data_IF_227973205475
#
_entry.id   IF_227973205475
#
_cell.length_a   1.000
_cell.length_b   1.000
_cell.length_c   1.000
_cell.angle_alpha   90.00
_cell.angle_beta   90.00
_cell.angle_gamma   90.00
#
_symmetry.space_group_name_H-M   'P 1'
#
loop_
_entity.id
_entity.type
_entity.pdbx_description
1 polymer ?
#
# COMPACT_ATOMS: atom_id res chain seq x y z
N UNK A 1 -7.07 24.51 -44.40
CA UNK A 1 -5.98 24.06 -43.78
C UNK A 1 -6.54 23.94 -42.25
N UNK A 2 -7.12 22.30 -41.78
CA UNK A 2 -7.45 22.67 -39.96
C UNK A 2 -5.71 22.77 -39.77
N UNK A 3 -5.78 23.66 -38.64
CA UNK A 3 -4.51 23.80 -37.91
C UNK A 3 -4.74 22.32 -36.82
N UNK A 4 -3.46 21.68 -37.38
CA UNK A 4 -3.51 20.51 -36.48
C UNK A 4 -3.32 21.32 -34.76
N UNK A 5 -4.30 20.65 -33.90
CA UNK A 5 -4.49 20.90 -32.23
C UNK A 5 -3.16 20.51 -31.80
N UNK A 6 -2.45 21.35 -31.19
CA UNK A 6 -1.18 21.24 -30.87
C UNK A 6 -1.13 20.58 -29.11
N UNK A 7 -1.15 18.82 -29.02
CA UNK A 7 -1.16 17.99 -28.01
C UNK A 7 -0.23 18.20 -27.55
N UNK A 8 0.11 17.88 -26.16
CA UNK A 8 1.13 17.92 -25.20
C UNK A 8 0.71 17.11 -23.98
N UNK A 9 1.65 16.16 -23.58
CA UNK A 9 1.48 15.51 -21.95
C UNK A 9 2.38 15.45 -21.19
N UNK A 10 2.04 15.96 -20.04
CA UNK A 10 3.13 16.36 -19.32
C UNK A 10 3.06 16.28 -17.67
N UNK A 11 4.10 15.95 -17.07
CA UNK A 11 3.74 15.58 -15.51
C UNK A 11 2.96 17.03 -15.11
N UNK A 12 2.56 17.07 -13.84
CA UNK A 12 1.82 17.93 -13.25
C UNK A 12 2.75 19.19 -12.75
N UNK A 13 2.29 19.81 -12.55
CA UNK A 13 3.47 21.35 -12.34
C UNK A 13 2.63 21.79 -11.44
N UNK A 14 3.00 22.91 -10.42
CA UNK A 14 2.39 23.78 -9.69
C UNK A 14 1.09 24.45 -9.97
N UNK A 15 2.04 25.30 -11.38
CA UNK A 15 0.71 26.03 -11.79
C UNK A 15 -0.91 25.48 -12.43
N UNK A 16 -0.62 24.23 -12.74
CA UNK A 16 -1.91 23.25 -13.04
C UNK A 16 -2.40 23.43 -11.99
N UNK A 17 -2.40 23.17 -10.50
CA UNK A 17 -2.88 22.46 -9.12
C UNK A 17 -4.54 23.35 -9.31
N UNK A 18 -4.86 24.95 -10.06
CA UNK A 18 -5.73 25.74 -10.19
C UNK A 18 -6.64 25.02 -11.22
N UNK A 19 -6.25 24.72 -12.16
CA UNK A 19 -6.22 24.38 -13.40
C UNK A 19 -7.93 23.10 -12.69
N UNK A 20 -6.74 22.04 -12.55
CA UNK A 20 -7.03 20.88 -12.15
C UNK A 20 -8.18 20.98 -11.14
N UNK A 21 -8.10 22.01 -10.00
CA UNK A 21 -9.04 22.02 -8.86
C UNK A 21 -10.62 22.47 -9.75
N UNK A 22 -10.49 23.42 -11.32
CA UNK A 22 -11.70 23.45 -11.85
C UNK A 22 -12.58 22.90 -12.53
N UNK A 23 -11.67 22.06 -13.35
CA UNK A 23 -11.77 20.88 -14.11
C UNK A 23 -12.38 19.70 -12.91
N UNK A 24 -12.13 19.52 -11.56
CA UNK A 24 -12.59 18.85 -10.94
C UNK A 24 -13.59 19.35 -9.66
N UNK A 25 -14.37 20.55 -10.06
CA UNK A 25 -15.29 21.10 -9.61
C UNK A 25 -16.36 21.28 -10.50
N UNK A 26 -16.26 20.80 -11.45
CA UNK A 26 -16.42 21.39 -13.06
C UNK A 26 -17.32 19.84 -13.34
N UNK A 27 -16.49 18.96 -13.25
CA UNK A 27 -17.01 17.69 -13.14
C UNK A 27 -17.12 17.05 -11.89
N UNK A 28 -18.42 16.21 -12.15
CA UNK A 28 -19.07 16.14 -10.91
C UNK A 28 -17.91 14.36 -10.76
N UNK A 29 -16.59 14.81 -9.84
CA UNK A 29 -15.51 13.74 -9.94
C UNK A 29 -15.82 13.05 -9.13
N UNK A 30 -16.35 11.37 -9.12
CA UNK A 30 -16.50 11.07 -8.52
C UNK A 30 -15.00 10.17 -7.96
N UNK A 31 -14.82 10.13 -6.48
CA UNK A 31 -13.69 9.95 -5.29
C UNK A 31 -13.45 7.97 -5.86
N UNK A 32 -12.50 7.65 -6.01
CA UNK A 32 -12.20 6.39 -6.42
C UNK A 32 -12.77 5.56 -5.13
N UNK A 33 -12.46 6.08 -3.92
CA UNK A 33 -12.87 5.50 -2.89
C UNK A 33 -13.28 6.68 -1.76
N UNK A 34 -14.63 5.87 -1.11
CA UNK A 34 -14.73 6.46 0.09
C UNK A 34 -14.00 6.72 1.07
N UNK A 35 -13.05 5.92 0.96
CA UNK A 35 -11.90 5.97 2.44
C UNK A 35 -10.80 6.75 2.25
N UNK A 36 -10.67 7.35 0.75
CA UNK A 36 -9.07 8.22 0.13
C UNK A 36 -9.74 9.48 0.34
N UNK A 37 -9.40 10.32 1.52
CA UNK A 37 -8.73 11.90 1.50
C UNK A 37 -9.56 12.39 0.18
N UNK A 38 -10.80 13.19 0.16
CA UNK A 38 -10.98 13.53 -1.59
C UNK A 38 -9.91 14.24 -2.19
N UNK A 39 -9.62 14.53 -3.36
CA UNK A 39 -9.06 15.28 -4.42
C UNK A 39 -8.85 16.63 -3.72
N UNK A 40 -10.02 17.16 -3.71
CA UNK A 40 -9.94 18.67 -3.43
C UNK A 40 -9.71 18.87 -2.03
N UNK A 41 -9.45 18.04 -1.01
CA UNK A 41 -8.25 18.66 0.15
C UNK A 41 -7.18 17.93 -0.14
N UNK A 42 -6.42 17.02 -0.64
CA UNK A 42 -5.30 16.65 -1.06
C UNK A 42 -4.59 17.80 -1.84
N UNK A 43 -5.69 18.44 -2.72
CA UNK A 43 -4.83 19.65 -3.54
C UNK A 43 -4.79 20.75 -2.60
N UNK A 44 -5.58 20.86 -1.47
CA UNK A 44 -5.58 22.16 -0.85
C UNK A 44 -4.45 21.97 0.18
N UNK A 45 -3.96 21.11 1.04
CA UNK A 45 -3.23 20.46 1.12
C UNK A 45 -1.98 20.56 0.68
N UNK A 46 -1.73 19.82 -0.65
CA UNK A 46 -0.84 20.49 -1.61
C UNK A 46 -0.24 21.69 -1.71
N UNK A 47 -1.11 22.56 -2.24
CA UNK A 47 -0.92 23.59 -2.52
C UNK A 47 -0.03 24.63 -0.94
N UNK A 48 -0.15 24.44 -0.10
CA UNK A 48 0.08 24.82 1.65
C UNK A 48 1.60 24.50 1.56
N UNK A 49 1.62 22.83 1.03
CA UNK A 49 3.22 22.10 1.03
C UNK A 49 3.91 21.94 0.39
N UNK A 50 3.51 21.91 -1.01
CA UNK A 50 4.31 21.91 -1.99
C UNK A 50 5.82 22.19 -2.73
N UNK A 51 6.20 23.51 -2.12
CA UNK A 51 7.57 24.03 -1.94
C UNK A 51 8.22 23.51 -1.16
N UNK A 52 8.26 22.43 -0.43
CA UNK A 52 8.52 21.95 1.10
C UNK A 52 9.46 20.03 0.03
N UNK A 53 7.35 19.75 -0.09
CA UNK A 53 7.84 18.56 -0.99
C UNK A 53 8.65 18.49 -1.95
N UNK A 54 8.96 19.06 -3.11
CA UNK A 54 9.78 19.38 -3.90
C UNK A 54 11.24 19.27 -3.55
N UNK A 55 11.50 19.67 -2.76
CA UNK A 55 12.98 19.79 -2.22
C UNK A 55 13.38 18.75 -1.97
N UNK A 56 12.68 17.51 -1.11
CA UNK A 56 12.30 16.38 -0.98
C UNK A 56 12.37 15.46 -2.02
N UNK A 57 12.42 15.76 -3.22
CA UNK A 57 12.66 14.80 -4.42
C UNK A 57 13.97 14.82 -4.77
N UNK A 58 14.68 15.43 -4.40
CA UNK A 58 16.24 15.12 -4.42
C UNK A 58 16.67 13.97 -3.79
N UNK A 59 16.19 13.25 -2.55
CA UNK A 59 15.90 12.20 -1.51
C UNK A 59 14.43 11.17 -2.15
N UNK A 60 15.08 9.68 -1.73
CA UNK A 60 13.55 8.82 -1.87
C UNK A 60 13.10 8.82 -0.18
N UNK A 61 11.74 9.64 -0.86
CA UNK A 61 10.90 10.09 -0.18
C UNK A 61 9.54 9.56 -0.46
N UNK A 62 8.47 8.79 0.79
CA UNK A 62 7.46 8.21 0.40
C UNK A 62 6.42 9.38 -0.16
N UNK A 63 6.97 10.68 -0.10
CA UNK A 63 5.63 11.59 -0.56
C UNK A 63 5.93 12.13 -2.01
N UNK A 64 7.16 11.26 -2.93
CA UNK A 64 7.65 11.36 -3.90
C UNK A 64 6.77 11.22 -5.21
N UNK A 65 5.81 10.15 -4.58
CA UNK A 65 4.61 9.64 -5.63
C UNK A 65 3.27 10.33 -4.97
N UNK A 66 2.73 11.23 -3.78
CA UNK A 66 1.76 12.20 -3.79
C UNK A 66 0.88 12.87 -4.69
N UNK A 67 1.98 13.06 -5.36
CA UNK A 67 1.11 14.06 -6.62
C UNK A 67 2.11 13.64 -7.93
N UNK A 68 2.08 12.24 -8.28
CA UNK A 68 2.71 11.74 -9.38
C UNK A 68 1.19 11.21 -10.53
N UNK A 69 1.24 12.20 -11.06
CA UNK A 69 -0.17 12.23 -12.38
C UNK A 69 0.69 13.46 -13.59
N UNK A 70 -0.52 12.91 -14.60
CA UNK A 70 0.10 13.51 -15.99
C UNK A 70 -1.38 14.35 -16.05
N UNK A 71 -0.99 15.50 -17.06
CA UNK A 71 -1.67 16.75 -17.51
C UNK A 71 -1.90 16.05 -18.60
N UNK A 72 -3.31 16.46 -19.54
CA UNK A 72 -3.07 16.52 -21.53
C UNK A 72 -3.43 18.01 -21.66
N UNK A 73 -2.88 18.45 -22.24
CA UNK A 73 -2.95 19.96 -22.93
C UNK A 73 -3.17 19.67 -24.13
N UNK A 74 -4.09 20.47 -24.89
CA UNK A 74 -4.32 20.72 -26.44
C UNK A 74 -4.56 22.83 -26.44
N UNK A 75 -3.42 22.90 -26.89
CA UNK A 75 -3.36 24.17 -27.25
C UNK A 75 -2.47 25.17 -26.48
N UNK A 76 -2.40 24.41 -25.06
CA UNK A 76 -2.51 25.16 -23.63
C UNK A 76 -3.26 25.43 -23.17
N UNK A 77 -4.24 24.54 -23.34
CA UNK A 77 -5.66 24.55 -22.16
C UNK A 77 -5.62 23.35 -21.76
N UNK A 78 -5.65 22.97 -20.13
CA UNK A 78 -5.93 21.53 -19.64
C UNK A 78 -7.21 20.56 -20.10
N UNK A 79 -7.32 19.76 -20.67
CA UNK A 79 -8.16 18.86 -21.27
C UNK A 79 -8.70 17.53 -20.39
N UNK A 80 -7.69 16.88 -19.38
CA UNK A 80 -7.45 15.76 -18.76
C UNK A 80 -6.38 16.18 -18.15
N UNK A 81 -6.51 15.14 -16.49
CA UNK A 81 -5.28 14.81 -15.49
C UNK A 81 -5.89 13.12 -15.42
N UNK A 82 -4.55 12.89 -14.74
CA UNK A 82 -4.89 11.38 -14.26
C UNK A 82 -3.45 11.31 -12.93
N UNK A 83 -4.27 10.92 -12.21
CA UNK A 83 -3.49 10.86 -10.75
C UNK A 83 -3.27 9.08 -10.82
N UNK A 84 -1.58 8.60 -10.91
CA UNK A 84 -1.32 7.20 -10.91
C UNK A 84 -0.22 7.38 -9.18
N UNK A 85 -0.10 6.48 -8.32
CA UNK A 85 0.41 6.00 -7.63
C UNK A 85 0.99 4.48 -7.66
N UNK A 86 2.03 4.35 -6.83
CA UNK A 86 2.75 2.85 -6.59
C UNK A 86 1.93 2.04 -6.02
N UNK A 87 1.47 1.11 -5.66
CA UNK A 87 0.36 -0.10 -4.99
C UNK A 87 1.28 -0.74 -4.25
N UNK A 88 2.71 -1.22 -4.62
CA UNK A 88 3.48 -1.80 -3.84
C UNK A 88 5.03 -1.09 -3.77
N UNK A 89 5.66 -1.48 -2.48
CA UNK A 89 6.95 -1.08 -2.48
C UNK A 89 8.82 -1.28 -3.14
N UNK A 90 7.93 -2.68 -4.58
CA UNK A 90 8.46 -3.06 -5.63
C UNK A 90 8.12 -2.38 -6.91
N UNK A 91 7.28 -1.70 -7.07
CA UNK A 91 6.65 -0.50 -7.86
C UNK A 91 6.53 -1.23 -8.68
N UNK A 92 6.56 -2.76 -9.34
CA UNK A 92 5.74 -3.74 -10.36
C UNK A 92 4.55 -3.43 -10.28
N UNK A 93 3.31 -3.67 -9.72
CA UNK A 93 1.92 -2.86 -9.54
C UNK A 93 1.86 -1.08 -9.04
N UNK A 94 0.62 -0.95 -9.94
CA UNK A 94 0.42 0.74 -10.00
C UNK A 94 -1.30 0.89 -9.97
N UNK A 95 -1.29 1.99 -9.59
CA UNK A 95 -2.80 2.22 -9.20
C UNK A 95 -3.29 3.45 -9.96
N UNK A 96 -4.32 3.69 -10.65
CA UNK A 96 -4.71 4.99 -11.35
C UNK A 96 -6.03 5.06 -10.13
N UNK A 97 -5.21 6.32 -9.33
CA UNK A 97 -6.20 6.83 -8.21
C UNK A 97 -7.50 7.50 -9.05
N UNK A 98 -7.40 8.11 -9.82
CA UNK A 98 -8.36 9.36 -10.30
C UNK A 98 -8.32 9.41 -11.84
N UNK A 99 -8.97 9.49 -12.66
CA UNK A 99 -9.12 10.55 -13.86
C UNK A 99 -10.20 11.31 -13.91
N UNK A 100 -9.76 12.34 -14.51
CA UNK A 100 -10.85 13.68 -14.81
C UNK A 100 -10.56 13.66 -16.07
N UNK A 101 -11.75 14.19 -17.02
CA UNK A 101 -11.86 14.50 -18.45
C UNK A 101 -12.20 15.80 -18.31
N UNK A 102 -12.49 16.66 -19.02
CA UNK A 102 -13.29 18.15 -19.46
C UNK A 102 -14.02 17.21 -20.46
N UNK A 103 -15.62 16.61 -20.52
CA UNK A 103 -16.58 16.17 -20.86
C UNK A 103 -16.94 16.98 -22.52
N UNK A 104 -16.97 18.34 -22.29
CA UNK A 104 -17.11 18.80 -23.23
C UNK A 104 -16.35 18.59 -24.41
N UNK A 105 -14.81 18.36 -24.20
CA UNK A 105 -13.77 18.23 -25.00
C UNK A 105 -14.35 17.42 -26.22
N UNK A 106 -14.02 17.51 -27.20
CA UNK A 106 -14.31 16.21 -28.60
C UNK A 106 -13.50 15.34 -28.51
N UNK A 107 -13.29 14.25 -29.06
CA UNK A 107 -12.21 12.77 -29.46
C UNK A 107 -10.84 13.84 -30.17
N UNK A 108 -10.08 13.38 -29.48
CA UNK A 108 -8.45 13.88 -30.04
C UNK A 108 -7.71 12.96 -31.25
N UNK A 109 -7.25 13.40 -32.25
CA UNK A 109 -6.25 12.91 -32.82
C UNK A 109 -5.51 12.74 -32.21
N UNK A 110 -4.70 11.61 -32.15
CA UNK A 110 -3.30 11.04 -31.29
C UNK A 110 -3.09 10.16 -31.96
N UNK A 111 -1.32 10.29 -32.51
CA UNK A 111 -0.63 9.22 -33.67
C UNK A 111 -1.99 8.76 -34.95
N UNK A 112 -2.63 9.56 -35.31
CA UNK A 112 -3.69 8.90 -36.34
C UNK A 112 -4.54 8.28 -35.95
N UNK A 113 -5.46 8.45 -35.03
CA UNK A 113 -6.47 7.70 -34.26
C UNK A 113 -7.19 8.66 -33.82
N UNK A 114 -8.58 9.10 -33.81
CA UNK A 114 -9.06 9.72 -33.48
C UNK A 114 -10.17 9.46 -31.61
N UNK A 115 -9.34 9.12 -30.52
CA UNK A 115 -9.09 8.67 -29.26
C UNK A 115 -10.08 9.66 -28.45
N UNK A 116 -10.70 8.68 -27.15
CA UNK A 116 -10.84 9.67 -26.36
C UNK A 116 -9.61 10.23 -25.14
N UNK A 117 -9.82 11.36 -24.95
CA UNK A 117 -8.75 11.92 -23.70
C UNK A 117 -8.30 11.38 -22.84
N UNK A 118 -9.18 10.85 -22.03
CA UNK A 118 -8.75 9.73 -20.98
C UNK A 118 -8.02 8.70 -21.31
N UNK A 119 -8.45 8.00 -22.53
CA UNK A 119 -7.45 7.24 -22.95
C UNK A 119 -6.23 7.37 -23.82
N UNK A 120 -6.21 8.37 -24.13
CA UNK A 120 -5.11 8.88 -24.76
C UNK A 120 -4.09 8.68 -23.60
N UNK A 121 -4.34 9.58 -22.12
CA UNK A 121 -3.38 9.92 -20.98
C UNK A 121 -3.33 8.87 -20.54
N UNK A 122 -4.18 7.77 -20.43
CA UNK A 122 -4.02 6.44 -19.77
C UNK A 122 -3.11 5.51 -20.64
N UNK A 123 -2.74 5.55 -21.83
CA UNK A 123 -2.21 4.81 -22.30
C UNK A 123 -0.41 5.26 -22.53
N UNK A 124 -0.70 6.93 -22.80
CA UNK A 124 0.65 7.68 -22.03
C UNK A 124 1.32 6.98 -20.71
N UNK A 125 0.10 6.73 -19.90
CA UNK A 125 0.92 5.85 -18.29
C UNK A 125 1.29 4.80 -18.38
N UNK A 126 0.54 3.61 -18.79
CA UNK A 126 0.97 2.34 -19.40
C UNK A 126 2.56 2.42 -20.12
N UNK A 127 2.83 3.16 -21.37
CA UNK A 127 3.51 3.64 -22.05
C UNK A 127 4.63 3.82 -21.25
N UNK A 128 4.96 4.99 -20.57
CA UNK A 128 5.95 5.72 -19.67
C UNK A 128 6.42 5.22 -18.04
N UNK A 129 5.56 4.93 -17.66
CA UNK A 129 6.06 3.70 -16.51
C UNK A 129 5.84 2.33 -16.93
N UNK A 130 7.54 2.42 -17.02
CA UNK A 130 8.08 1.17 -17.08
C UNK A 130 8.15 0.32 -15.96
N UNK A 131 8.53 0.50 -14.54
CA UNK A 131 8.35 -0.24 -13.67
C UNK A 131 6.78 -1.16 -13.50
N UNK A 132 5.81 -0.62 -14.41
CA UNK A 132 4.55 -1.43 -14.15
C UNK A 132 4.33 -2.16 -14.69
N UNK A 133 4.44 -3.12 -14.39
CA UNK A 133 3.77 -4.74 -15.04
C UNK A 133 2.00 -4.98 -14.56
N UNK A 134 1.49 -4.80 -13.95
CA UNK A 134 0.30 -4.66 -13.16
C UNK A 134 -0.39 -3.31 -13.28
N UNK A 135 -1.39 -2.84 -13.63
CA UNK A 135 -2.26 -1.74 -12.97
C UNK A 135 -3.95 -1.92 -12.49
N UNK A 136 -3.84 -1.56 -11.15
CA UNK A 136 -5.36 -1.23 -10.53
C UNK A 136 -5.81 -0.06 -10.78
N UNK A 137 -7.43 -0.42 -10.52
CA UNK A 137 -8.45 1.13 -10.02
C UNK A 137 -9.05 0.14 -9.37
N UNK A 138 -10.17 1.48 -9.20
CA UNK A 138 -11.30 1.11 -8.50
C UNK A 138 -12.26 2.21 -9.03
N UNK A 139 -13.47 1.63 -8.76
CA UNK A 139 -14.60 2.49 -10.03
C UNK A 139 -15.68 1.88 -9.55
N UNK A 140 -16.94 3.44 -9.11
CA UNK A 140 -17.76 2.95 -8.86
C UNK A 140 -18.95 2.27 -10.00
N UNK A 141 -19.69 1.09 -9.47
CA UNK A 141 -20.80 0.34 -10.25
C UNK A 141 -21.76 1.02 -11.52
N UNK A 142 -21.91 2.56 -10.61
CA UNK A 142 -22.66 3.65 -10.90
C UNK A 142 -22.04 4.28 -12.27
N UNK A 143 -21.03 4.50 -12.32
CA UNK A 143 -19.70 4.97 -12.80
C UNK A 143 -19.80 4.97 -14.56
N UNK A 144 -20.79 4.47 -15.29
CA UNK A 144 -20.83 3.66 -16.41
C UNK A 144 -20.17 4.32 -17.25
N UNK A 145 -19.74 5.95 -17.63
CA UNK A 145 -18.51 6.40 -18.39
C UNK A 145 -17.45 5.85 -17.91
N UNK A 146 -17.03 6.40 -16.82
CA UNK A 146 -15.96 6.15 -16.38
C UNK A 146 -15.22 4.40 -16.38
N UNK A 147 -16.67 3.83 -16.25
CA UNK A 147 -16.20 2.14 -15.97
C UNK A 147 -16.57 1.69 -17.81
N UNK A 148 -16.92 2.33 -18.68
CA UNK A 148 -16.51 2.12 -19.79
C UNK A 148 -15.44 2.55 -20.81
N UNK A 149 -14.43 3.77 -20.18
CA UNK A 149 -13.03 4.46 -20.06
C UNK A 149 -12.40 3.37 -19.78
N UNK A 150 -12.27 2.17 -19.16
CA UNK A 150 -11.84 1.90 -18.46
C UNK A 150 -11.75 0.44 -19.35
N UNK A 151 -12.92 -0.22 -18.71
CA UNK A 151 -12.77 -1.66 -20.10
C UNK A 151 -12.44 -1.41 -21.32
N UNK A 152 -12.98 0.25 -22.20
CA UNK A 152 -12.21 -0.18 -23.75
C UNK A 152 -10.54 0.53 -23.39
N UNK A 153 -9.86 0.91 -22.27
CA UNK A 153 -8.90 0.58 -22.13
C UNK A 153 -7.75 -1.13 -21.41
N UNK A 154 -8.93 -2.17 -21.42
CA UNK A 154 -8.53 -3.30 -21.33
C UNK A 154 -8.38 -3.73 -19.83
N UNK A 155 -9.01 -2.87 -19.19
CA UNK A 155 -9.19 -2.89 -17.26
C UNK A 155 -10.15 -4.51 -17.53
N UNK A 156 -9.99 -5.18 -16.09
CA UNK A 156 -10.76 -6.50 -16.64
C UNK A 156 -11.15 -6.19 -15.04
N UNK A 157 -12.50 -6.33 -14.49
CA UNK A 157 -12.88 -6.55 -13.45
C UNK A 157 -12.35 -7.89 -12.47
N UNK A 158 -11.80 -7.81 -11.01
CA UNK A 158 -10.71 -8.50 -9.87
C UNK A 158 -11.87 -9.22 -8.86
N UNK A 159 -12.57 -8.08 -8.45
CA UNK A 159 -13.12 -7.89 -7.44
C UNK A 159 -14.57 -6.83 -7.12
N UNK A 160 -15.73 -7.26 -6.64
CA UNK A 160 -15.99 -6.11 -6.03
C UNK A 160 -15.84 -5.64 -3.94
N UNK A 161 -16.17 -4.39 -4.09
CA UNK A 161 -16.25 -3.66 -2.86
C UNK A 161 -17.15 -3.05 -2.25
N UNK A 162 -17.65 -4.00 -1.28
CA UNK A 162 -18.74 -2.95 -0.49
C UNK A 162 -18.34 -2.11 0.48
N UNK A 163 -18.38 -1.02 0.69
CA UNK A 163 -17.65 0.04 1.48
C UNK A 163 -19.70 0.13 2.66
N UNK A 164 -19.34 0.01 3.90
CA UNK A 164 -19.56 0.34 5.22
C UNK A 164 -19.95 1.10 6.12
N UNK A 165 -20.87 1.81 6.79
CA UNK A 165 -20.69 2.60 7.90
C UNK A 165 -21.19 2.14 8.95
N UNK A 166 -20.40 1.47 9.96
CA UNK A 166 -20.87 1.31 11.34
C UNK A 166 -21.21 2.56 12.29
N UNK A 167 -22.64 2.65 12.80
CA UNK A 167 -22.88 3.94 12.95
C UNK A 167 -22.48 3.69 14.45
N UNK A 168 -22.25 5.71 15.06
CA UNK A 168 -21.60 5.28 16.31
C UNK A 168 -22.16 4.62 17.01
N UNK A 169 -23.80 4.75 17.43
CA UNK A 169 -24.39 4.18 18.47
C UNK A 169 -24.20 2.61 18.30
N UNK A 170 -23.73 1.90 17.60
CA UNK A 170 -23.69 0.70 17.07
C UNK A 170 -22.12 0.57 18.29
N UNK A 171 -20.97 1.14 17.53
CA UNK A 171 -19.88 1.48 18.21
C UNK A 171 -20.00 1.32 19.44
N UNK A 172 -21.17 2.72 20.13
CA UNK A 172 -20.96 2.60 21.41
C UNK A 172 -21.78 1.46 22.31
N UNK A 173 -22.56 0.82 22.27
CA UNK A 173 -22.74 -0.68 22.64
C UNK A 173 -22.02 -1.88 22.31
N UNK A 174 -21.22 -2.04 21.33
CA UNK A 174 -20.06 -2.84 20.88
C UNK A 174 -19.29 -2.63 22.14
N UNK A 175 -18.51 -1.57 22.25
CA UNK A 175 -16.97 -1.27 23.14
C UNK A 175 -17.32 -1.63 23.97
N UNK A 176 -19.01 -1.36 25.19
CA UNK A 176 -19.44 -2.13 26.69
C UNK A 176 -19.00 -3.05 26.96
N UNK A 177 -19.13 -4.07 25.75
CA UNK A 177 -18.54 -5.55 25.68
C UNK A 177 -16.67 -5.75 25.81
N UNK A 178 -16.51 -7.08 26.44
CA UNK A 178 -14.85 -7.36 26.88
C UNK A 178 -14.86 -8.63 25.39
N UNK A 179 -13.63 -8.04 24.77
CA UNK A 179 -13.35 -8.74 23.26
C UNK A 179 -12.35 -9.84 24.23
N UNK A 180 -12.64 -11.52 23.74
CA UNK A 180 -12.20 -12.69 24.08
C UNK A 180 -10.95 -12.80 22.99
N UNK A 181 -10.41 -11.64 23.04
CA UNK A 181 -8.78 -12.13 21.60
C UNK A 181 -7.58 -12.29 22.36
N UNK A 182 -7.45 -14.08 22.15
CA UNK A 182 -6.15 -14.18 22.53
C UNK A 182 -5.12 -13.93 21.98
N UNK A 183 -4.04 -13.47 22.92
CA UNK A 183 -2.61 -12.81 22.44
C UNK A 183 -2.63 -11.60 21.31
N UNK A 184 -3.22 -10.49 21.55
CA UNK A 184 -3.10 -9.24 20.85
C UNK A 184 -1.63 -8.66 20.95
N UNK A 185 -1.35 -8.67 19.93
CA UNK A 185 -0.29 -7.95 19.90
C UNK A 185 0.25 -6.77 19.10
N UNK A 186 0.96 -5.65 19.49
CA UNK A 186 0.91 -4.44 18.41
C UNK A 186 1.76 -4.69 17.27
N UNK A 187 1.58 -4.08 16.34
CA UNK A 187 2.22 -4.48 15.38
C UNK A 187 3.70 -3.99 15.06
N UNK A 188 4.59 -4.50 14.35
CA UNK A 188 6.02 -4.27 14.29
C UNK A 188 7.08 -4.39 13.23
N UNK A 189 7.77 -4.05 12.86
CA UNK A 189 8.83 -4.54 11.46
C UNK A 189 9.50 -6.02 11.87
N UNK A 190 8.99 -6.48 12.83
CA UNK A 190 9.35 -7.81 13.10
C UNK A 190 8.61 -9.01 12.61
N UNK A 191 7.07 -8.40 12.66
CA UNK A 191 5.53 -9.06 12.44
C UNK A 191 5.29 -9.08 11.03
N UNK A 192 5.81 -8.40 10.05
CA UNK A 192 5.48 -7.98 8.53
C UNK A 192 5.21 -9.11 7.88
N UNK A 193 6.40 -10.49 8.35
CA UNK A 193 6.15 -11.89 7.76
C UNK A 193 4.74 -12.48 7.99
N UNK A 194 4.22 -12.26 9.47
CA UNK A 194 3.21 -12.74 9.74
C UNK A 194 1.78 -12.71 9.00
N UNK A 195 2.16 -10.97 9.03
CA UNK A 195 1.47 -10.12 8.33
C UNK A 195 1.10 -10.36 7.20
N UNK A 196 2.39 -10.47 6.34
CA UNK A 196 2.18 -11.00 5.23
C UNK A 196 1.40 -12.29 4.83
N UNK A 197 1.45 -13.05 5.72
CA UNK A 197 1.00 -14.40 5.75
C UNK A 197 -0.20 -14.31 5.48
N UNK A 198 -0.89 -13.52 6.98
CA UNK A 198 -2.28 -13.92 6.70
C UNK A 198 -3.26 -13.23 5.87
N UNK A 199 -2.43 -11.84 4.88
CA UNK A 199 -3.06 -10.93 4.12
C UNK A 199 -2.83 -12.02 2.70
N UNK A 200 -1.80 -12.98 2.71
CA UNK A 200 -1.62 -14.27 1.71
C UNK A 200 -2.92 -14.58 1.85
N UNK A 201 -3.25 -15.73 3.02
CA UNK A 201 -4.02 -16.72 3.46
C UNK A 201 -5.97 -15.79 3.18
N UNK A 202 -6.13 -15.12 3.43
CA UNK A 202 -7.07 -13.81 3.43
C UNK A 202 -7.70 -13.96 2.45
N UNK A 203 -6.77 -13.93 0.95
CA UNK A 203 -6.85 -13.37 -0.30
C UNK A 203 -6.61 -14.24 -1.75
N UNK A 204 -7.66 -14.49 -2.50
CA UNK A 204 -7.64 -15.51 -3.70
C UNK A 204 -6.32 -15.34 -4.51
N UNK A 205 -5.56 -15.97 -5.20
CA UNK A 205 -4.37 -16.63 -5.33
C UNK A 205 -4.67 -15.47 -7.41
N UNK A 206 -5.69 -15.44 -7.62
CA UNK A 206 -5.27 -14.34 -8.76
C UNK A 206 -5.04 -12.66 -8.42
N UNK A 207 -5.93 -12.44 -7.17
CA UNK A 207 -5.61 -11.01 -6.48
C UNK A 207 -4.30 -10.80 -6.07
N UNK A 208 -3.69 -11.85 -5.84
CA UNK A 208 -2.38 -11.84 -5.15
C UNK A 208 -1.48 -11.76 -6.06
N UNK A 209 -1.65 -12.34 -7.19
CA UNK A 209 -0.77 -12.13 -8.15
C UNK A 209 -0.75 -10.34 -8.75
N UNK A 210 -1.77 -10.14 -8.77
CA UNK A 210 -1.97 -8.75 -9.16
C UNK A 210 -1.14 -7.70 -8.37
N UNK A 211 -1.87 -8.22 -7.39
CA UNK A 211 -1.38 -6.92 -5.90
C UNK A 211 0.88 -7.20 -6.13
N UNK A 212 1.30 -8.93 -6.57
CA UNK A 212 2.23 -8.43 -6.41
C UNK A 212 2.94 -7.97 -4.84
N UNK A 213 2.33 -8.18 -3.52
CA UNK A 213 2.75 -7.97 -2.76
C UNK A 213 3.75 -8.61 -1.96
N UNK A 214 4.76 -7.63 -1.01
CA UNK A 214 5.77 -8.71 -0.63
C UNK A 214 6.19 -8.33 1.06
N UNK A 215 6.71 -9.20 1.73
CA UNK A 215 7.25 -8.88 2.83
C UNK A 215 7.34 -7.17 3.69
N UNK A 216 7.90 -6.97 2.41
CA UNK A 216 8.53 -5.25 2.38
C UNK A 216 7.40 -4.51 2.73
N UNK A 217 6.41 -4.63 1.92
CA UNK A 217 4.96 -3.84 1.97
C UNK A 217 4.43 -3.77 3.60
N UNK A 218 4.76 -5.03 4.20
CA UNK A 218 4.09 -4.78 5.64
C UNK A 218 5.17 -4.26 6.62
N UNK A 219 6.45 -3.68 6.13
CA UNK A 219 7.04 -2.89 6.82
C UNK A 219 7.08 -1.45 7.29
N UNK A 220 7.29 -0.88 8.12
CA UNK A 220 7.14 0.76 7.92
C UNK A 220 8.69 1.35 8.01
N UNK A 221 9.16 2.04 7.37
CA UNK A 221 10.18 2.18 6.80
C UNK A 221 10.58 3.19 8.24
N UNK A 222 11.77 3.46 8.76
CA UNK A 222 11.67 4.83 9.65
C UNK A 222 11.42 6.17 9.30
N UNK A 223 11.75 6.61 7.66
CA UNK A 223 11.54 7.39 7.22
C UNK A 223 10.16 7.88 7.08
N UNK A 224 9.29 6.70 6.10
CA UNK A 224 7.75 6.50 6.61
C UNK A 224 7.36 6.82 7.89
N UNK A 225 7.50 6.52 8.90
CA UNK A 225 7.04 6.90 10.17
C UNK A 225 7.42 7.96 10.22
N UNK A 226 8.35 8.63 9.95
CA UNK A 226 8.55 9.94 10.42
C UNK A 226 7.96 11.00 9.54
N UNK A 227 8.01 10.65 7.90
CA UNK A 227 6.88 11.64 7.86
C UNK A 227 5.65 11.18 7.63
N UNK A 228 4.96 9.98 7.91
CA UNK A 228 3.85 10.10 8.01
C UNK A 228 3.34 10.34 9.56
N UNK A 229 4.33 10.23 10.64
CA UNK A 229 4.32 11.37 11.60
C UNK A 229 3.98 13.10 11.62
N UNK A 230 5.11 13.28 10.83
CA UNK A 230 4.80 14.96 10.21
C UNK A 230 3.60 15.26 9.58
N UNK A 231 3.57 14.33 8.31
CA UNK A 231 1.99 14.10 7.78
C UNK A 231 0.79 13.86 8.63
N UNK A 232 0.38 12.77 9.35
CA UNK A 232 -0.21 12.50 10.44
C UNK A 232 -0.98 13.48 11.66
N UNK A 233 0.64 14.95 11.38
CA UNK A 233 0.55 15.46 12.59
C UNK A 233 -0.07 17.09 11.92
N UNK A 234 0.04 17.02 10.62
CA UNK A 234 -0.61 17.99 9.47
C UNK A 234 -2.27 17.56 9.34
N UNK A 235 -2.33 16.23 8.68
CA UNK A 235 -3.14 15.46 8.72
C UNK A 235 -4.46 15.26 10.04
N UNK A 236 -3.83 15.17 10.66
CA UNK A 236 -4.76 14.82 12.23
C UNK A 236 -5.16 13.42 12.39
N UNK A 237 -4.00 12.80 12.80
CA UNK A 237 -4.87 11.18 12.05
C UNK A 237 -3.76 10.36 12.94
N UNK A 238 -4.74 9.68 14.37
CA UNK A 238 -4.28 8.49 15.11
C UNK A 238 -4.40 7.43 14.57
N UNK A 239 -3.51 6.41 14.14
CA UNK A 239 -3.95 4.90 14.12
C UNK A 239 -3.03 3.95 14.48
N UNK A 240 -4.11 3.19 15.25
CA UNK A 240 -4.27 2.16 16.14
C UNK A 240 -4.16 0.90 15.84
N UNK A 241 -3.18 0.08 15.53
CA UNK A 241 -2.92 -1.20 15.13
C UNK A 241 -2.71 -2.38 16.23
N UNK A 242 -2.96 -3.51 15.41
CA UNK A 242 -2.94 -4.74 16.40
C UNK A 242 -2.97 -5.93 15.25
N UNK A 243 -2.56 -7.16 15.92
CA UNK A 243 -2.96 -8.46 15.41
C UNK A 243 -2.98 -9.45 16.54
N UNK A 244 -3.40 -10.74 16.05
CA UNK A 244 -4.12 -11.80 16.86
C UNK A 244 -3.10 -13.30 16.61
N UNK A 245 -2.06 -13.36 17.94
CA UNK A 245 -0.73 -14.27 17.09
C UNK A 245 -1.94 -15.53 18.15
N UNK A 246 -1.28 -16.93 17.03
CA UNK A 246 -1.70 -17.98 17.14
C UNK A 246 -0.19 -18.90 17.77
N UNK A 247 -0.33 -19.36 19.04
CA UNK A 247 1.55 -19.65 19.31
C UNK A 247 1.16 -21.10 18.88
N UNK A 248 -0.10 -22.19 18.56
CA UNK A 248 0.23 -23.47 18.25
C UNK A 248 1.24 -23.14 16.82
N UNK A 249 -0.09 -22.67 15.69
CA UNK A 249 0.85 -22.33 14.21
C UNK A 249 1.86 -21.66 13.73
N UNK A 250 2.12 -20.48 14.98
CA UNK A 250 3.03 -19.39 14.80
C UNK A 250 2.47 -18.59 14.05
N UNK A 251 1.03 -18.16 13.33
CA UNK A 251 0.83 -17.43 12.58
C UNK A 251 0.32 -16.23 13.18
N UNK A 252 0.04 -15.28 12.49
CA UNK A 252 -1.29 -13.94 12.65
C UNK A 252 -2.48 -14.25 12.21
N UNK A 253 -3.36 -14.87 12.39
CA UNK A 253 -4.73 -15.18 12.46
C UNK A 253 -5.99 -13.61 12.55
N UNK A 254 -5.70 -12.87 12.65
CA UNK A 254 -6.35 -11.97 12.74
C UNK A 254 -5.53 -10.31 12.96
N UNK A 255 -5.94 -9.09 11.84
CA UNK A 255 -5.79 -7.73 12.13
C UNK A 255 -6.38 -6.63 12.16
N UNK A 256 -6.27 -6.06 13.00
CA UNK A 256 -6.94 -4.74 12.49
C UNK A 256 -5.88 -3.32 12.80
N UNK A 257 -6.74 -2.34 12.01
CA UNK A 257 -6.20 -1.19 12.17
C UNK A 257 -7.44 -0.23 12.20
N UNK A 258 -7.54 0.72 13.27
CA UNK A 258 -8.76 2.03 13.44
C UNK A 258 -7.26 3.37 13.19
N UNK A 259 -8.11 4.10 12.01
CA UNK A 259 -7.54 5.24 11.72
C UNK A 259 -8.72 6.26 12.33
N UNK A 260 -8.44 7.02 13.57
CA UNK A 260 -8.79 7.97 14.24
C UNK A 260 -9.37 9.26 13.73
N UNK A 261 -10.06 10.02 13.06
CA UNK A 261 -10.45 11.26 12.62
C UNK A 261 -9.86 12.22 14.02
N UNK A 262 -9.48 13.08 14.29
CA UNK A 262 -9.39 14.34 15.60
C UNK A 262 -10.62 15.55 14.91
N UNK A 263 -11.03 15.51 13.63
CA UNK A 263 -12.53 16.79 13.37
C UNK A 263 -13.44 16.00 13.60
N UNK A 264 -14.76 16.58 13.82
CA UNK A 264 -15.95 16.08 13.50
C UNK A 264 -16.35 16.06 12.43
N UNK A 265 -16.00 15.99 11.09
CA UNK A 265 -16.55 16.46 10.09
C UNK A 265 -15.81 15.13 8.83
N UNK A 266 -15.05 14.37 9.77
CA UNK A 266 -14.35 12.81 8.81
C UNK A 266 -14.63 12.15 9.65
N UNK A 267 -15.34 10.70 9.10
CA UNK A 267 -15.50 9.00 9.72
C UNK A 267 -14.32 8.43 10.05
N UNK A 268 -14.28 7.62 11.27
CA UNK A 268 -13.05 6.71 11.21
C UNK A 268 -13.34 5.88 10.44
N UNK A 269 -11.71 5.05 10.28
CA UNK A 269 -11.79 4.37 9.20
C UNK A 269 -10.90 3.06 9.37
N UNK A 270 -11.79 1.94 9.27
CA UNK A 270 -11.70 0.39 9.78
C UNK A 270 -10.58 -0.07 8.99
N UNK A 271 -9.44 -1.06 9.08
CA UNK A 271 -9.24 -2.33 8.28
C UNK A 271 -9.25 -3.57 9.26
N UNK A 272 -10.00 -4.40 8.61
CA UNK A 272 -9.89 -5.61 9.56
C UNK A 272 -9.33 -6.84 8.64
N UNK A 273 -8.56 -7.88 8.71
CA UNK A 273 -8.24 -8.77 8.34
C UNK A 273 -7.86 -10.22 8.91
N UNK A 274 -9.00 -11.23 8.80
CA UNK A 274 -8.93 -12.29 9.50
C UNK A 274 -8.50 -13.74 8.84
N UNK A 275 -8.20 -14.66 9.11
CA UNK A 275 -7.92 -15.51 8.11
C UNK A 275 -8.63 -16.50 8.28
N UNK A 276 -9.56 -16.96 6.93
CA UNK A 276 -10.68 -17.53 6.61
C UNK A 276 -10.85 -18.85 7.71
N UNK A 277 -9.88 -19.35 8.23
CA UNK A 277 -10.25 -20.43 9.20
C UNK A 277 -10.55 -20.42 10.69
N UNK A 278 -10.51 -18.61 11.20
CA UNK A 278 -10.79 -18.30 12.13
C UNK A 278 -11.83 -17.04 12.11
N UNK A 279 -13.08 -17.15 11.68
CA UNK A 279 -14.07 -16.52 11.07
C UNK A 279 -14.70 -15.95 12.54
N UNK A 280 -14.44 -16.56 13.48
CA UNK A 280 -15.11 -15.87 14.83
C UNK A 280 -14.16 -15.01 15.51
N UNK A 281 -13.26 -14.37 14.72
CA UNK A 281 -12.63 -13.21 15.33
C UNK A 281 -13.61 -12.26 14.90
N UNK A 282 -14.23 -12.06 14.35
CA UNK A 282 -14.65 -10.85 13.41
C UNK A 282 -15.29 -9.99 14.24
N UNK A 283 -16.43 -10.75 15.46
CA UNK A 283 -17.17 -9.97 16.35
C UNK A 283 -16.20 -9.63 17.58
N UNK A 284 -15.07 -10.09 17.50
CA UNK A 284 -14.20 -9.90 18.29
C UNK A 284 -13.19 -8.50 18.38
N UNK A 285 -12.66 -8.26 17.46
CA UNK A 285 -12.19 -7.53 16.65
C UNK A 285 -12.78 -6.25 16.54
N UNK A 286 -14.09 -6.69 16.22
CA UNK A 286 -15.09 -5.58 15.95
C UNK A 286 -15.75 -5.19 17.46
N UNK A 287 -15.72 -5.54 18.62
CA UNK A 287 -15.64 -5.25 19.66
C UNK A 287 -14.05 -4.33 19.99
N UNK A 288 -12.95 -4.93 20.30
CA UNK A 288 -11.76 -4.19 19.87
C UNK A 288 -11.84 -2.59 19.30
N UNK A 289 -11.81 -2.59 17.65
CA UNK A 289 -11.64 -1.11 17.33
C UNK A 289 -13.25 -0.55 17.31
N UNK A 290 -14.11 -1.18 18.20
CA UNK A 290 -15.28 -0.04 18.68
C UNK A 290 -14.66 0.64 20.14
N UNK A 291 -13.59 0.09 20.57
CA UNK A 291 -13.74 0.84 22.29
C UNK A 291 -12.41 1.70 21.34
N UNK A 292 -11.93 1.29 20.46
CA UNK A 292 -10.66 1.97 19.85
C UNK A 292 -10.97 3.59 19.52
N UNK A 293 -12.58 3.39 18.80
CA UNK A 293 -13.16 4.50 17.87
C UNK A 293 -13.75 5.50 19.60
N UNK A 294 -14.08 4.68 20.53
CA UNK A 294 -14.77 5.91 21.47
C UNK A 294 -13.58 6.56 21.81
N UNK A 295 -12.38 6.71 21.60
CA UNK A 295 -11.50 7.36 22.14
C UNK A 295 -11.50 8.67 21.67
N UNK A 296 -12.24 9.28 20.68
CA UNK A 296 -12.72 10.09 19.97
C UNK A 296 -14.11 10.52 19.92
N UNK A 297 -14.53 11.15 19.70
CA UNK A 297 -16.07 11.75 19.53
C UNK A 297 -16.97 11.09 18.44
N UNK A 298 -18.01 11.29 18.84
CA UNK A 298 -18.85 10.05 18.31
C UNK A 298 -19.22 9.96 16.71
N UNK A 299 -17.91 9.14 16.21
CA UNK A 299 -17.66 9.65 14.54
C UNK A 299 -18.09 7.99 13.96
N UNK A 300 -18.98 7.76 12.79
CA UNK A 300 -19.66 6.25 12.35
C UNK A 300 -17.84 5.74 12.27
N UNK A 301 -17.53 4.43 12.15
CA UNK A 301 -16.43 3.85 11.45
C UNK A 301 -16.37 3.28 9.93
N UNK A 302 -15.84 4.25 9.12
CA UNK A 302 -16.28 3.39 7.67
C UNK A 302 -15.18 1.61 7.58
N UNK A 303 -15.74 0.47 7.24
CA UNK A 303 -15.31 -0.56 6.91
C UNK A 303 -15.55 -0.93 5.61
N UNK A 304 -14.38 -1.32 4.69
CA UNK A 304 -14.39 -2.40 3.75
C UNK A 304 -14.31 -3.72 3.49
N UNK A 305 -15.39 -4.46 2.90
CA UNK A 305 -15.66 -6.03 2.56
C UNK A 305 -15.33 -6.02 0.77
N UNK A 306 -14.92 -7.46 0.98
CA UNK A 306 -14.56 -7.89 -0.73
C UNK A 306 -15.55 -9.09 -0.51
N UNK A 307 -16.38 -8.93 -1.82
CA UNK A 307 -16.95 -10.32 -2.59
C UNK A 307 -16.23 -11.50 -1.92
N UNK A 308 -15.35 -11.95 -2.25
CA UNK A 308 -14.44 -13.07 -1.72
C UNK A 308 -14.12 -13.31 -0.48
N UNK A 309 -14.84 -12.44 0.75
CA UNK A 309 -14.93 -12.34 1.99
C UNK A 309 -16.21 -12.49 2.73
N UNK A 310 -17.06 -13.90 1.99
CA UNK A 310 -18.23 -13.56 2.19
C UNK A 310 -18.99 -13.70 4.29
N UNK A 311 -18.45 -14.05 4.76
CA UNK A 311 -17.85 -14.19 6.10
C UNK A 311 -18.17 -12.61 6.60
N UNK A 312 -17.38 -12.12 6.19
CA UNK A 312 -17.49 -10.31 6.71
C UNK A 312 -19.01 -9.79 6.47
N UNK A 313 -19.08 -9.77 5.18
CA UNK A 313 -20.26 -9.10 5.07
C UNK A 313 -21.60 -9.38 5.97
N UNK A 314 -21.76 -10.91 5.76
CA UNK A 314 -22.95 -11.42 6.96
C UNK A 314 -22.30 -10.85 8.69
N UNK A 315 -20.81 -11.02 8.94
CA UNK A 315 -21.34 -10.13 10.30
C UNK A 315 -21.43 -8.58 10.06
N UNK A 316 -21.46 -8.17 9.14
CA UNK A 316 -21.23 -6.59 9.23
C UNK A 316 -22.85 -6.21 8.81
N UNK A 317 -23.18 -7.09 8.37
CA UNK A 317 -24.88 -7.11 7.99
C UNK A 317 -25.77 -7.41 9.26
N UNK A 318 -25.15 -8.64 9.91
CA UNK A 318 -25.67 -9.19 11.48
C UNK A 318 -25.05 -7.89 12.45
N UNK A 319 -24.59 -7.15 12.50
CA UNK A 319 -23.94 -5.87 13.22
C UNK A 319 -24.81 -4.61 12.78
N UNK A 320 -25.66 -4.40 11.59
CA UNK A 320 -26.69 -3.56 11.25
C UNK A 320 -25.72 -2.57 10.94
N UNK A 321 -24.51 -2.87 10.35
CA UNK A 321 -23.79 -1.88 9.56
C UNK A 321 -24.60 -1.53 7.82
N UNK A 322 -24.42 -0.18 7.86
CA UNK A 322 -25.44 0.45 6.83
C UNK A 322 -24.40 0.49 5.40
N UNK A 323 -24.89 -0.05 4.25
CA UNK A 323 -24.33 -0.22 2.83
C UNK A 323 -24.01 1.53 2.52
N UNK A 324 -23.00 1.80 2.24
CA UNK A 324 -22.50 3.15 1.35
C UNK A 324 -22.63 2.94 0.17
N UNK A 325 -21.77 2.53 -0.17
CA UNK A 325 -20.92 2.24 -1.97
C UNK A 325 -20.87 0.99 -1.98
N UNK A 326 -20.94 0.55 -3.51
CA UNK A 326 -20.39 -0.53 -4.40
C UNK A 326 -19.12 -0.14 -5.17
N UNK A 327 -18.30 -0.69 -5.30
CA UNK A 327 -17.11 -0.06 -6.37
C UNK A 327 -16.56 -1.88 -6.96
N UNK A 328 -15.68 -1.01 -7.89
CA UNK A 328 -15.05 -2.51 -8.69
C UNK A 328 -13.87 -2.38 -8.80
N UNK A 329 -13.04 -3.00 -8.76
CA UNK A 329 -11.60 -3.29 -8.23
C UNK A 329 -11.16 -4.00 -9.35
N UNK A 330 -10.43 -3.23 -10.44
CA UNK A 330 -10.31 -3.94 -12.04
C UNK A 330 -8.82 -3.73 -12.15
N UNK A 331 -8.18 -4.80 -13.21
CA UNK A 331 -6.78 -4.66 -13.12
C UNK A 331 -6.55 -4.96 -14.70
N UNK A 332 -5.80 -4.42 -15.13
CA UNK A 332 -4.44 -4.53 -16.85
C UNK A 332 -3.16 -4.92 -16.14
N UNK A 333 -2.79 -5.98 -17.23
CA UNK A 333 -1.23 -6.41 -17.44
C UNK A 333 -1.26 -5.77 -18.50
N UNK A 334 0.80 -5.26 -18.25
CA UNK A 334 1.27 -4.59 -19.52
C UNK A 334 2.39 -5.56 -19.31
N UNK A 335 2.67 -6.00 -20.68
CA UNK A 335 3.84 -6.20 -21.14
C UNK A 335 4.92 -5.55 -21.79
N UNK A 336 5.87 -4.80 -20.47
CA UNK A 336 6.94 -4.71 -20.83
C UNK A 336 7.85 -5.42 -21.69
N UNK A 337 8.42 -5.64 -22.82
CA UNK A 337 9.46 -5.72 -23.52
C UNK A 337 10.53 -5.69 -22.56
N UNK A 338 11.41 -6.07 -21.93
CA UNK A 338 12.41 -6.39 -20.44
C UNK A 338 13.68 -6.07 -21.51
N UNK A 339 13.94 -4.56 -21.46
CA UNK A 339 15.22 -4.72 -22.21
C UNK A 339 16.11 -5.55 -21.07
N UNK A 340 16.86 -6.28 -21.63
CA UNK A 340 17.79 -7.16 -20.76
C UNK A 340 19.02 -5.64 -20.60
N UNK A 341 18.80 -5.31 -19.85
CA UNK A 341 19.96 -4.55 -19.12
C UNK A 341 21.10 -5.26 -19.08
N UNK A 342 22.21 -5.43 -19.58
CA UNK A 342 23.42 -6.29 -19.58
C UNK A 342 24.11 -5.43 -18.18
N UNK A 343 23.82 -6.35 -17.32
CA UNK A 343 24.04 -6.13 -16.16
C UNK A 343 25.65 -4.71 -16.24
N UNK A 344 25.07 -3.69 -15.85
CA UNK A 344 26.50 -2.63 -16.08
C UNK A 344 27.42 -3.59 -15.34
N UNK A 345 28.48 -3.48 -15.66
CA UNK A 345 29.32 -4.50 -15.10
C UNK A 345 29.67 -3.77 -14.35
N UNK A 346 29.52 -3.90 -12.64
CA UNK A 346 29.77 -3.53 -11.51
C UNK A 346 31.02 -2.50 -11.78
N UNK A 347 30.50 -1.57 -11.03
CA UNK A 347 31.46 -0.06 -11.80
C UNK A 347 32.82 -0.61 -10.99
N UNK A 348 33.89 -0.42 -12.02
CA UNK A 348 35.09 -1.11 -11.80
C UNK A 348 36.08 0.13 -11.01
N UNK A 349 35.16 0.77 -9.58
CA UNK A 349 36.06 1.46 -9.46
C UNK A 349 36.88 1.12 -8.66
N UNK A 350 37.57 -0.83 -8.72
CA UNK A 350 38.87 -1.25 -8.72
C UNK A 350 40.15 -0.57 -9.16
N UNK A 351 40.25 0.26 -10.12
CA UNK A 351 41.34 0.77 -10.64
C UNK A 351 41.83 1.99 -10.23
N UNK A 352 41.07 2.33 -9.02
CA UNK A 352 41.73 4.12 -8.75
C UNK A 352 42.04 3.76 -7.03
N UNK A 353 41.95 2.85 -6.70
CA UNK A 353 42.07 2.81 -4.92
C UNK A 353 43.25 2.05 -4.81
N UNK A 354 44.20 1.82 -5.58
CA UNK A 354 45.40 0.88 -5.97
C UNK A 354 46.37 1.33 -5.31
N UNK A 355 46.62 3.03 -4.48
CA UNK A 355 47.15 3.64 -3.46
C UNK A 355 47.27 3.44 -2.57
N UNK A 356 46.58 3.05 -1.47
CA UNK A 356 46.29 2.88 -0.43
C UNK A 356 46.54 1.34 0.48
N UNK A 357 47.52 0.84 -0.26
CA UNK A 357 48.02 -1.05 0.54
C UNK A 357 49.35 -0.65 1.59
N UNK A 358 48.94 -0.76 2.91
CA UNK A 358 49.76 -0.64 3.45
C UNK A 358 51.23 -1.19 3.20
N UNK A 359 52.54 -0.61 3.24
CA UNK A 359 53.42 -1.84 2.87
C UNK A 359 53.97 -2.27 4.33
N UNK A 360 53.71 -3.77 4.67
CA UNK A 360 54.29 -4.51 5.78
C UNK A 360 54.64 -5.98 4.90
N UNK A 361 56.13 -5.79 5.31
CA UNK A 361 57.03 -7.07 4.34
C UNK A 361 56.70 -8.18 4.75
N UNK A 362 57.11 -9.40 3.99
CA UNK A 362 57.20 -10.74 4.19
C UNK A 362 58.06 -10.96 5.28
N UNK A 363 57.31 -11.80 6.53
CA UNK A 363 57.97 -12.97 7.30
C UNK A 363 58.03 -14.15 6.91
N UNK A 364 59.73 -14.59 6.53
CA UNK A 364 59.89 -15.70 5.78
C UNK A 364 59.73 -17.35 6.65
N UNK A 365 58.69 -17.78 5.52
CA UNK A 365 58.72 -19.23 6.34
C UNK A 365 59.61 -20.46 6.34
N UNK A 366 59.69 -21.24 7.29
CA UNK A 366 59.87 -22.89 7.64
C UNK A 366 61.05 -22.89 8.42
N UNK A 367 60.16 -23.95 9.57
CA UNK A 367 60.78 -25.09 9.81
C UNK A 367 59.62 -25.62 10.63
N UNK A 368 59.05 -27.09 10.01
CA UNK A 368 58.10 -27.84 10.06
C UNK A 368 59.34 -28.61 10.78
N UNK A 369 59.24 -29.62 12.49
CA UNK A 369 59.43 -30.75 12.33
C UNK A 369 58.03 -31.66 13.01
N UNK A 370 57.83 -32.92 13.17
CA UNK A 370 56.70 -33.63 13.99
C UNK A 370 57.42 -34.07 15.47
N UNK A 371 56.49 -34.79 16.43
CA UNK A 371 56.60 -35.78 17.16
C UNK A 371 57.28 -35.09 18.79
N UNK A 372 56.53 -35.22 19.65
CA UNK A 372 56.31 -36.24 20.66
C UNK A 372 55.27 -35.92 21.51
N UNK A 373 53.87 -36.84 21.84
CA UNK A 373 53.57 -36.80 23.19
C UNK A 373 53.96 -37.14 24.37
N UNK A 374 53.61 -36.79 25.47
CA UNK A 374 52.43 -37.47 26.30
C UNK A 374 51.42 -36.51 27.44
N UNK A 375 50.61 -36.82 27.29
CA UNK A 375 49.86 -37.12 28.89
C UNK A 375 50.05 -36.13 29.92
N UNK A 376 48.46 -35.03 29.86
CA UNK A 376 47.85 -34.84 31.15
C UNK A 376 47.04 -35.47 31.16
N UNK A 377 46.68 -36.29 32.29
CA UNK A 377 45.68 -36.80 33.37
C UNK A 377 44.47 -36.08 33.97
N UNK A 378 42.87 -36.70 33.76
CA UNK A 378 42.63 -36.09 34.20
C UNK A 378 42.63 -36.28 35.33
N UNK A 379 41.64 -35.83 37.09
CA UNK A 379 41.73 -36.31 38.52
C UNK A 379 40.76 -37.14 38.68
N UNK A 380 41.09 -38.12 39.25
CA UNK A 380 40.43 -39.58 39.83
C UNK A 380 39.79 -39.37 41.61
N UNK A 381 38.70 -38.84 41.40
CA UNK A 381 37.74 -39.39 42.67
C UNK A 381 38.52 -40.67 43.29
N UNK A 382 38.23 -40.85 44.61
CA UNK A 382 38.03 -42.06 45.62
C UNK A 382 36.60 -41.54 46.51
N UNK A 383 35.76 -42.38 46.99
CA UNK A 383 35.77 -43.71 46.64
C UNK A 383 34.18 -44.59 47.47
N UNK A 384 34.34 -45.94 47.00
CA UNK A 384 33.03 -46.39 46.86
C UNK A 384 32.51 -46.70 48.68
N UNK A 385 31.43 -47.13 48.65
CA UNK A 385 30.70 -47.96 49.39
C UNK A 385 29.30 -48.23 48.69
N UNK A 386 29.14 -48.99 48.29
CA UNK A 386 28.45 -50.64 47.85
C UNK A 386 27.28 -50.80 48.87
N UNK A 387 25.86 -51.31 47.90
CA UNK A 387 25.42 -52.19 48.37
C UNK A 387 23.93 -52.14 48.04
N UNK A 388 23.90 -53.11 46.63
CA UNK A 388 22.95 -53.92 45.76
C UNK A 388 20.88 -53.38 46.24
N UNK A 389 20.06 -54.28 44.97
CA UNK A 389 18.96 -53.72 44.80
C UNK A 389 17.77 -54.54 45.28
N UNK A 390 16.66 -54.60 44.69
CA UNK A 390 15.08 -55.08 44.69
C UNK A 390 14.08 -54.57 45.76
N UNK A 391 13.25 -53.86 45.41
CA UNK A 391 11.82 -54.43 44.70
C UNK A 391 11.31 -53.29 43.94
#
# INVERSE_FOLDING_TARGET
MTKQAKVSIRQVQYRDLSAIARLVQQEAVEVASPLETSLEEHIENTKNYYGLVKLFDVFPNPNQYSFHGYVLEVNGELVAFVKISPFNSSQSTWRVDQIVVDSSFPKLEYHGSARHPGSTLLRYCFDHVVEARNWLLEVNVNAKQTLSLYRQNGFQPLAKLTYWAIAPEILSELALQEPAIPNLMPVGNADARLLYQLDTASMPPMLRQVFDRHVQDFKTNPVDNLVCRVKNWSQQVDVVEGYVFEPQRKAAIGYFAVQLARQDEHPHQGRLTVHPAYTWLYPELMIKMSQVAQIRPEQPLYMTSTDYQPEREEFFETVGASQIEHTLLMSRSVWHKVRETKPQEAWQLSGVLQGLQPINTPIPSRINWFKNHPTLKLPKTPRKQDFLPEN
#
